data_IF_040592595804
#
_entry.id   IF_040592595804
#
_cell.length_a   1.000
_cell.length_b   1.000
_cell.length_c   1.000
_cell.angle_alpha   90.00
_cell.angle_beta   90.00
_cell.angle_gamma   90.00
#
_symmetry.space_group_name_H-M   'P 1'
#
loop_
_entity.id
_entity.type
_entity.pdbx_description
1 polymer ?
#
# COMPACT_ATOMS: atom_id res chain seq x y z
N UNK A 1 10.06 14.11 2.87
CA UNK A 1 11.40 13.80 2.93
C UNK A 1 11.50 12.32 3.65
N UNK A 2 12.46 11.37 3.47
CA UNK A 2 12.96 10.44 3.87
C UNK A 2 13.10 10.43 5.26
N UNK A 3 12.64 9.52 6.05
CA UNK A 3 12.26 9.57 7.47
C UNK A 3 11.77 10.75 8.45
N UNK A 4 10.92 11.53 7.89
CA UNK A 4 9.81 12.18 8.18
C UNK A 4 8.68 12.17 9.32
N UNK A 5 8.37 10.76 9.37
CA UNK A 5 7.53 9.74 10.30
C UNK A 5 6.45 9.11 9.29
N UNK A 6 6.30 9.25 8.32
CA UNK A 6 5.34 8.83 7.28
C UNK A 6 5.57 6.84 7.23
N UNK A 7 6.53 6.28 7.76
CA UNK A 7 6.73 5.16 7.32
C UNK A 7 6.41 4.50 8.51
N UNK A 8 6.89 5.26 9.51
CA UNK A 8 6.88 4.94 10.60
C UNK A 8 5.03 4.42 11.42
N UNK A 9 4.53 5.65 11.06
CA UNK A 9 3.05 5.47 11.49
C UNK A 9 2.07 4.22 10.15
N UNK A 10 2.76 4.06 8.98
CA UNK A 10 2.47 2.90 8.09
C UNK A 10 2.97 1.65 9.28
N UNK A 11 3.83 1.31 9.36
CA UNK A 11 4.56 0.38 10.17
C UNK A 11 3.92 -0.09 11.17
N UNK A 12 3.78 1.04 12.09
CA UNK A 12 2.04 0.48 13.64
C UNK A 12 1.27 0.58 13.50
N UNK A 13 0.44 0.73 11.94
CA UNK A 13 -1.06 0.85 10.96
C UNK A 13 -0.41 -0.77 10.71
N UNK A 14 0.31 -1.11 10.65
CA UNK A 14 0.28 -2.76 9.99
C UNK A 14 0.75 -3.81 11.43
N UNK A 15 0.72 -3.16 12.65
CA UNK A 15 1.11 -4.00 13.71
C UNK A 15 3.02 -4.45 13.81
N UNK A 16 3.31 -3.99 12.85
CA UNK A 16 5.05 -3.83 13.18
C UNK A 16 5.43 -3.00 14.55
N UNK A 17 5.49 -2.01 14.79
CA UNK A 17 5.39 -1.58 15.69
C UNK A 17 4.44 -0.97 16.68
N UNK A 18 4.83 -0.98 18.45
CA UNK A 18 3.56 -0.50 19.10
C UNK A 18 3.46 1.37 18.84
N UNK A 19 2.11 1.81 19.28
CA UNK A 19 2.06 3.26 19.31
C UNK A 19 2.17 3.47 20.45
N UNK A 20 2.85 4.67 20.85
CA UNK A 20 3.21 4.98 22.58
C UNK A 20 1.75 5.57 22.89
N UNK A 21 1.17 6.45 22.02
CA UNK A 21 -0.16 7.15 22.73
C UNK A 21 -1.42 6.81 20.95
N UNK A 22 -2.48 7.47 21.40
CA UNK A 22 -3.29 7.48 20.33
C UNK A 22 -4.16 6.04 19.71
N UNK A 23 -4.98 6.00 19.26
CA UNK A 23 -5.65 5.44 18.68
C UNK A 23 -5.96 4.81 16.89
N UNK A 24 -6.29 3.71 16.39
CA UNK A 24 -6.06 3.52 15.24
C UNK A 24 -7.39 3.04 15.27
N UNK A 25 -8.55 3.17 14.26
CA UNK A 25 -9.93 2.84 14.11
C UNK A 25 -9.96 2.37 12.88
N UNK A 26 -9.74 0.66 12.62
CA UNK A 26 -10.57 0.52 10.92
C UNK A 26 -12.04 -0.39 11.18
N UNK A 27 -12.70 0.06 10.04
CA UNK A 27 -14.22 -0.45 10.16
C UNK A 27 -14.83 -1.04 11.48
N UNK A 28 -14.51 0.30 11.79
CA UNK A 28 -15.64 0.39 13.14
C UNK A 28 -14.75 -0.10 14.73
N UNK A 29 -13.92 -1.07 14.03
CA UNK A 29 -12.87 -1.62 15.28
C UNK A 29 -11.59 -1.02 15.53
N UNK A 30 -11.29 -1.05 16.85
CA UNK A 30 -10.16 -0.32 17.74
C UNK A 30 -8.97 -1.44 17.43
N UNK A 31 -7.72 -1.43 16.54
CA UNK A 31 -6.91 -1.77 15.49
C UNK A 31 -5.53 -1.32 16.64
N UNK A 32 -5.59 -0.70 17.48
CA UNK A 32 -4.55 0.24 17.99
C UNK A 32 -3.60 -1.40 18.78
N UNK A 33 -2.15 -1.09 18.23
CA UNK A 33 -1.49 -2.20 19.13
C UNK A 33 -1.48 -3.48 18.62
N UNK A 34 -2.44 -3.95 17.87
CA UNK A 34 -2.67 -5.42 17.34
C UNK A 34 -1.50 -5.81 16.52
N UNK A 35 -1.18 -7.40 16.34
CA UNK A 35 0.19 -7.65 16.00
C UNK A 35 -0.60 -7.55 14.53
N UNK A 36 0.34 -7.95 13.53
CA UNK A 36 0.62 -8.21 12.31
C UNK A 36 -0.81 -9.23 11.44
N UNK A 37 -0.41 -10.31 12.39
CA UNK A 37 -1.70 -10.96 12.39
C UNK A 37 -3.08 -11.19 12.45
N UNK A 38 -3.20 -10.43 14.00
CA UNK A 38 -4.07 -9.96 14.02
C UNK A 38 -5.49 -8.28 13.22
N UNK A 39 -4.12 -7.67 12.91
CA UNK A 39 -4.28 -6.42 12.13
C UNK A 39 -4.61 -6.81 10.98
N UNK A 40 -4.28 -8.24 9.54
CA UNK A 40 -4.71 -8.70 8.50
C UNK A 40 -5.99 -8.90 9.07
N UNK A 41 -6.26 -9.93 9.53
CA UNK A 41 -7.33 -10.46 9.85
C UNK A 41 -8.90 -9.41 10.04
N UNK A 42 -8.20 -8.06 10.03
CA UNK A 42 -8.99 -6.80 9.81
C UNK A 42 -9.59 -6.82 8.62
N UNK A 43 -9.08 -7.05 7.61
CA UNK A 43 -8.91 -6.84 6.04
C UNK A 43 -8.30 -6.10 5.53
N UNK A 44 -6.62 -5.86 6.42
CA UNK A 44 -5.77 -4.58 5.96
C UNK A 44 -4.63 -5.53 5.40
N UNK A 45 -3.92 -5.05 4.07
CA UNK A 45 -2.96 -5.72 3.69
C UNK A 45 -2.15 -4.54 3.24
N UNK A 46 -0.60 -4.89 3.36
CA UNK A 46 0.33 -3.66 3.40
C UNK A 46 0.94 -4.17 2.16
N UNK A 47 2.15 -3.13 1.06
CA UNK A 47 2.90 -3.49 -0.22
C UNK A 47 3.66 -2.78 0.03
N UNK A 48 4.90 -3.00 0.79
CA UNK A 48 6.09 -2.37 1.54
C UNK A 48 7.08 -1.59 0.15
N UNK A 49 8.35 -0.96 0.28
CA UNK A 49 8.77 -0.46 -0.76
C UNK A 49 9.62 -1.33 -1.00
N UNK A 50 10.43 -1.26 -1.72
CA UNK A 50 11.14 -2.13 -2.44
C UNK A 50 10.75 -3.50 -2.86
N UNK A 51 9.76 -3.47 -3.69
CA UNK A 51 9.26 -5.12 -4.21
C UNK A 51 9.82 -5.81 -4.11
N UNK A 52 11.25 -5.94 -4.87
CA UNK A 52 12.21 -7.22 -4.65
C UNK A 52 12.63 -7.43 -4.18
N UNK A 53 12.68 -7.02 -3.04
CA UNK A 53 13.32 -7.49 -1.56
C UNK A 53 12.42 -7.46 -0.94
N UNK A 54 11.32 -7.02 -0.66
CA UNK A 54 10.11 -6.87 0.46
C UNK A 54 9.16 -7.74 0.04
N UNK A 55 8.62 -8.06 -1.22
CA UNK A 55 7.45 -8.68 -1.58
C UNK A 55 7.44 -9.78 -2.55
N UNK A 56 8.41 -9.77 -3.42
CA UNK A 56 8.89 -10.75 -4.32
C UNK A 56 9.27 -12.05 -3.96
N UNK A 57 8.74 -13.32 -3.87
CA UNK A 57 9.94 -14.48 -3.75
C UNK A 57 10.14 -14.92 -5.09
N UNK A 58 11.36 -14.55 -6.11
CA UNK A 58 11.95 -14.73 -7.16
C UNK A 58 11.63 -16.47 -7.28
N UNK A 59 12.07 -17.50 -6.22
CA UNK A 59 12.06 -18.83 -6.64
C UNK A 59 10.59 -19.69 -6.74
N UNK A 60 9.58 -18.40 -6.70
CA UNK A 60 8.09 -19.07 -7.08
C UNK A 60 7.87 -18.60 -8.00
N UNK A 61 6.94 -19.37 -8.76
CA UNK A 61 6.28 -18.63 -9.76
C UNK A 61 4.82 -17.87 -9.56
N UNK A 62 4.37 -17.12 -10.77
CA UNK A 62 3.29 -16.02 -9.90
C UNK A 62 2.28 -16.56 -9.53
N UNK A 63 1.57 -17.77 -9.75
CA UNK A 63 0.19 -18.12 -8.77
C UNK A 63 0.96 -18.82 -7.38
N UNK A 64 2.15 -18.78 -6.97
CA UNK A 64 2.45 -19.33 -4.98
C UNK A 64 2.80 -17.86 -5.12
N UNK A 65 3.36 -16.88 -5.57
CA UNK A 65 3.35 -15.42 -5.49
C UNK A 65 1.95 -14.86 -5.27
N UNK A 66 0.92 -15.37 -6.07
CA UNK A 66 -0.19 -14.33 -6.08
C UNK A 66 -0.89 -15.12 -3.94
N UNK A 67 -0.87 -16.26 -3.89
CA UNK A 67 -1.25 -17.03 -2.64
C UNK A 67 -0.56 -16.96 -1.43
N UNK A 68 0.51 -16.37 -1.25
CA UNK A 68 1.72 -16.33 0.01
C UNK A 68 0.60 -15.84 1.12
N UNK A 69 -0.33 -14.60 0.87
CA UNK A 69 -1.31 -14.00 2.04
C UNK A 69 -2.01 -14.65 2.55
N UNK A 70 -2.88 -15.72 1.57
CA UNK A 70 -4.27 -16.54 1.97
C UNK A 70 -3.56 -17.71 2.39
N UNK A 71 -2.24 -18.23 2.48
CA UNK A 71 -1.56 -19.58 3.43
C UNK A 71 -1.23 -18.82 4.87
N UNK A 72 -0.95 -17.87 4.67
CA UNK A 72 -0.46 -17.10 6.27
C UNK A 72 -2.03 -16.48 6.76
N UNK A 73 -2.94 -16.55 6.29
CA UNK A 73 -3.95 -16.26 7.02
C UNK A 73 -5.05 -17.61 7.65
N UNK A 74 -4.27 -18.52 7.51
CA UNK A 74 -5.24 -20.15 8.15
C UNK A 74 -6.18 -20.66 6.84
N UNK A 75 -6.33 -19.91 5.86
CA UNK A 75 -7.45 -20.32 4.96
C UNK A 75 -6.74 -21.47 4.43
N UNK A 76 -7.21 -22.70 4.56
CA UNK A 76 -7.23 -23.86 4.60
C UNK A 76 -6.18 -24.83 3.46
N UNK A 77 -4.94 -25.30 3.98
CA UNK A 77 -3.92 -26.04 3.14
C UNK A 77 -4.86 -27.06 1.81
N UNK A 78 -6.31 -26.99 1.63
CA UNK A 78 -7.01 -28.16 1.04
C UNK A 78 -7.54 -27.07 -0.27
N UNK A 79 -7.03 -26.20 -0.73
CA UNK A 79 -7.62 -25.30 -1.72
C UNK A 79 -7.72 -26.27 -3.02
N UNK A 80 -8.24 -26.84 -3.75
CA UNK A 80 -8.19 -27.82 -5.00
C UNK A 80 -7.36 -26.57 -6.16
N UNK A 81 -6.67 -26.72 -6.44
CA UNK A 81 -5.57 -26.41 -7.47
C UNK A 81 -6.64 -25.69 -8.84
N UNK A 82 -7.44 -26.28 -9.28
CA UNK A 82 -8.44 -25.36 -10.02
C UNK A 82 -9.06 -24.35 -9.35
N UNK A 83 -9.83 -24.52 -8.37
CA UNK A 83 -10.43 -23.28 -7.74
C UNK A 83 -8.99 -21.97 -7.72
N UNK A 84 -7.83 -22.38 -7.02
CA UNK A 84 -6.59 -21.24 -6.96
C UNK A 84 -6.14 -20.81 -8.35
N UNK A 85 -6.04 -21.71 -9.80
CA UNK A 85 -5.84 -21.34 -11.20
C UNK A 85 -7.69 -20.50 -11.72
N UNK A 86 -9.02 -20.58 -11.38
CA UNK A 86 -9.78 -19.77 -11.55
C UNK A 86 -9.96 -18.14 -10.76
N UNK A 87 -9.09 -18.53 -9.77
CA UNK A 87 -9.38 -17.81 -8.73
C UNK A 87 -7.96 -16.69 -9.38
N UNK A 88 -7.17 -16.83 -9.52
CA UNK A 88 -5.93 -15.95 -10.18
C UNK A 88 -6.64 -15.65 -11.42
N UNK A 89 -6.90 -16.15 -12.17
CA UNK A 89 -7.30 -15.85 -14.04
C UNK A 89 -8.19 -14.84 -13.75
N UNK A 90 -9.35 -14.61 -12.75
CA UNK A 90 -9.88 -13.57 -12.71
C UNK A 90 -9.40 -12.41 -12.23
N UNK A 91 -8.46 -12.34 -11.09
CA UNK A 91 -7.47 -11.25 -11.13
C UNK A 91 -6.53 -10.58 -11.71
N UNK A 92 -5.85 -11.71 -12.84
CA UNK A 92 -5.50 -11.44 -14.37
C UNK A 92 -6.07 -10.74 -15.37
N UNK A 93 -7.60 -11.01 -14.97
CA UNK A 93 -8.12 -10.21 -16.02
C UNK A 93 -8.38 -8.70 -15.74
N UNK A 94 -9.22 -8.94 -14.30
CA UNK A 94 -9.52 -7.45 -13.49
C UNK A 94 -8.61 -6.36 -13.12
N UNK A 95 -7.31 -6.58 -13.31
CA UNK A 95 -5.72 -5.97 -13.05
C UNK A 95 -5.12 -6.32 -14.63
N UNK A 96 -5.62 -6.69 -15.69
CA UNK A 96 -4.69 -6.73 -17.04
C UNK A 96 -3.82 -7.10 -16.80
N UNK A 97 -3.05 -8.18 -15.97
CA UNK A 97 -2.02 -8.62 -15.53
C UNK A 97 -1.80 -9.36 -17.21
N UNK A 98 -0.18 -9.20 -17.56
CA UNK A 98 0.49 -9.66 -18.60
C UNK A 98 1.19 -10.69 -18.02
N UNK A 99 0.53 -11.79 -18.12
CA UNK A 99 1.48 -12.89 -17.98
C UNK A 99 1.50 -14.02 -18.97
N UNK A 100 2.02 -14.69 -19.52
CA UNK A 100 2.07 -15.72 -20.32
C UNK A 100 1.37 -17.13 -19.13
N UNK A 101 2.21 -17.52 -18.34
CA UNK A 101 1.06 -18.68 -17.58
C UNK A 101 1.64 -18.36 -16.36
N UNK A 102 0.43 -18.77 -15.57
CA UNK A 102 0.63 -18.69 -14.01
C UNK A 102 2.14 -19.33 -13.10
N UNK A 103 2.89 -19.97 -13.97
CA UNK A 103 3.75 -21.36 -13.49
C UNK A 103 4.79 -20.42 -13.90
N UNK A 104 4.94 -19.18 -14.55
CA UNK A 104 6.61 -18.59 -15.10
C UNK A 104 7.05 -17.87 -13.94
N UNK A 105 8.15 -18.03 -13.60
CA UNK A 105 8.81 -17.26 -12.41
C UNK A 105 8.01 -15.43 -12.40
N UNK A 106 7.70 -15.53 -10.97
CA UNK A 106 7.75 -13.86 -11.01
C UNK A 106 8.49 -12.82 -11.38
N UNK A 107 9.60 -13.30 -11.42
CA UNK A 107 10.66 -12.37 -12.11
C UNK A 107 10.90 -11.97 -13.52
N UNK A 108 10.07 -13.00 -14.38
CA UNK A 108 9.91 -13.16 -16.03
C UNK A 108 9.02 -11.59 -16.33
N UNK A 109 8.04 -11.34 -15.21
CA UNK A 109 7.45 -10.02 -15.35
C UNK A 109 8.03 -8.81 -15.36
N UNK A 110 7.41 -7.78 -15.90
CA UNK A 110 7.64 -6.38 -15.71
C UNK A 110 7.45 -6.26 -14.26
N UNK A 111 8.58 -5.18 -13.84
CA UNK A 111 8.21 -4.37 -12.40
C UNK A 111 6.41 -3.73 -12.67
N UNK A 112 6.03 -3.02 -13.62
CA UNK A 112 4.52 -3.09 -13.11
C UNK A 112 3.72 -4.42 -13.16
N UNK A 113 3.44 -5.39 -13.49
CA UNK A 113 2.89 -6.45 -13.53
C UNK A 113 3.40 -7.51 -12.39
N UNK A 114 4.95 -7.34 -11.95
CA UNK A 114 4.93 -7.65 -10.87
C UNK A 114 4.09 -7.02 -9.41
N UNK A 115 4.05 -5.61 -9.34
CA UNK A 115 3.28 -4.79 -9.10
C UNK A 115 1.59 -4.94 -8.30
N UNK A 116 1.28 -5.44 -9.92
CA UNK A 116 -0.14 -5.81 -9.88
C UNK A 116 -0.51 -7.08 -9.14
N UNK A 117 0.84 -8.42 -9.52
CA UNK A 117 0.06 -9.53 -8.62
C UNK A 117 0.48 -9.34 -7.03
N UNK A 118 1.39 -8.39 -6.57
CA UNK A 118 1.46 -8.16 -4.91
C UNK A 118 0.20 -7.43 -4.80
N UNK A 119 -0.57 -6.51 -5.39
CA UNK A 119 -1.76 -5.90 -4.78
C UNK A 119 -2.91 -7.10 -5.66
N UNK A 120 -3.06 -7.72 -6.20
CA UNK A 120 -3.96 -8.90 -6.58
C UNK A 120 -3.73 -10.16 -5.35
N UNK A 121 -2.82 -10.16 -5.12
CA UNK A 121 -2.45 -11.02 -3.48
C UNK A 121 -3.09 -10.47 -2.00
N UNK A 122 -3.25 -9.30 -2.00
CA UNK A 122 -3.99 -8.69 -1.01
C UNK A 122 -5.25 -8.26 -1.20
N UNK A 123 -5.90 -7.99 -2.27
CA UNK A 123 -7.02 -7.87 -3.15
C UNK A 123 -7.82 -9.46 -2.72
N UNK A 124 -7.24 -10.64 -2.82
CA UNK A 124 -7.50 -12.14 -2.84
C UNK A 124 -7.77 -12.85 -1.52
N UNK A 125 -7.49 -11.75 -0.59
CA UNK A 125 -7.48 -11.92 0.77
C UNK A 125 -8.74 -10.73 1.28
N UNK A 126 -9.56 -10.35 0.48
CA UNK A 126 -10.30 -9.57 0.85
C UNK A 126 -10.30 -7.91 1.51
N UNK A 127 -9.07 -7.60 1.58
CA UNK A 127 -8.15 -6.62 1.94
C UNK A 127 -9.03 -5.39 1.49
N UNK A 128 -9.61 -4.69 3.00
CA UNK A 128 -10.12 -3.12 2.62
C UNK A 128 -9.37 -1.81 2.95
N UNK A 129 -8.69 -2.46 3.45
CA UNK A 129 -8.07 -0.94 3.47
C UNK A 129 -6.64 -1.74 2.99
N UNK A 130 -5.65 -1.05 2.11
CA UNK A 130 -4.34 -0.82 1.76
C UNK A 130 -3.47 -0.17 2.12
N UNK A 131 -1.98 -0.29 2.71
CA UNK A 131 -0.92 0.54 3.23
C UNK A 131 -0.51 0.12 1.75
N UNK A 132 0.20 1.03 1.24
CA UNK A 132 0.95 0.85 -0.01
C UNK A 132 2.32 2.38 0.27
N UNK A 133 3.63 1.68 -0.20
CA UNK A 133 4.51 2.35 0.38
C UNK A 133 5.83 2.35 -1.35
N UNK A 134 5.61 3.19 -1.58
CA UNK A 134 6.16 3.93 -3.25
C UNK A 134 5.79 2.43 -3.57
N UNK A 135 4.31 2.64 -4.23
CA UNK A 135 3.53 1.33 -4.60
C UNK A 135 4.12 1.22 -6.52
N UNK A 136 5.18 2.50 -6.95
CA UNK A 136 5.72 2.70 -8.27
C UNK A 136 7.04 3.00 -8.54
N UNK A 137 7.78 2.37 -7.49
CA UNK A 137 9.36 2.90 -7.47
C UNK A 137 9.81 1.76 -8.09
N UNK A 138 10.56 1.94 -9.25
CA UNK A 138 10.63 1.39 -10.18
C UNK A 138 10.12 0.40 -10.72
N UNK A 139 9.11 1.35 -11.54
CA UNK A 139 8.28 1.08 -12.28
C UNK A 139 8.30 1.99 -13.64
N UNK A 140 8.29 1.50 -14.77
CA UNK A 140 8.48 2.22 -15.91
C UNK A 140 7.25 3.45 -16.17
N UNK A 141 7.29 4.72 -16.56
CA UNK A 141 6.64 5.42 -16.78
C UNK A 141 4.99 5.38 -17.60
N UNK A 142 5.03 4.21 -18.37
CA UNK A 142 3.52 3.75 -18.83
C UNK A 142 2.71 2.75 -17.92
N UNK A 143 3.30 2.34 -17.27
CA UNK A 143 3.14 1.18 -16.12
C UNK A 143 2.78 1.50 -15.01
N UNK A 144 3.28 3.04 -14.86
CA UNK A 144 3.12 3.65 -13.28
C UNK A 144 1.22 4.65 -14.00
N UNK A 145 1.05 5.00 -14.63
CA UNK A 145 -0.20 5.29 -15.11
C UNK A 145 -1.82 4.05 -14.89
N UNK A 146 -0.96 3.12 -15.29
CA UNK A 146 -2.11 1.77 -15.17
C UNK A 146 -1.89 1.17 -13.70
N UNK A 147 -0.93 1.64 -12.83
CA UNK A 147 -1.23 1.45 -11.41
C UNK A 147 -2.19 2.36 -10.63
N UNK A 148 -1.80 3.65 -11.01
CA UNK A 148 -2.94 5.07 -10.63
C UNK A 148 -4.52 4.30 -10.99
N UNK A 149 -4.78 4.01 -12.41
CA UNK A 149 -5.75 3.93 -12.99
C UNK A 149 -5.96 2.85 -11.89
N UNK A 150 -5.17 1.58 -11.64
CA UNK A 150 -6.01 1.04 -10.68
C UNK A 150 -6.77 1.19 -9.20
N UNK A 151 -5.85 1.53 -8.79
CA UNK A 151 -5.85 2.61 -7.57
C UNK A 151 -6.87 3.73 -7.21
N UNK A 152 -7.15 4.10 -8.16
CA UNK A 152 -8.26 4.97 -8.43
C UNK A 152 -9.40 3.92 -8.82
N UNK A 153 -9.77 2.49 -9.11
CA UNK A 153 -10.84 2.16 -9.87
C UNK A 153 -10.94 1.58 -8.08
N UNK A 154 -10.03 0.74 -7.94
CA UNK A 154 -10.43 0.22 -5.99
C UNK A 154 -10.82 0.86 -5.18
N UNK A 155 -10.55 2.36 -5.19
CA UNK A 155 -11.07 3.46 -3.88
C UNK A 155 -12.52 3.78 -4.29
N UNK A 156 -13.04 3.81 -6.06
CA UNK A 156 -14.15 3.77 -6.32
C UNK A 156 -15.10 2.62 -6.01
N UNK A 157 -14.37 1.17 -5.53
CA UNK A 157 -14.97 0.16 -5.12
C UNK A 157 -15.37 0.45 -4.01
N UNK A 158 -14.62 1.14 -2.91
CA UNK A 158 -15.12 1.19 -1.71
C UNK A 158 -13.68 0.90 -0.99
N UNK A 159 -12.95 0.38 -1.39
CA UNK A 159 -11.81 0.61 -1.07
C UNK A 159 -10.41 1.40 -0.52
N UNK A 160 -10.20 1.31 0.87
CA UNK A 160 -9.78 2.33 1.23
C UNK A 160 -7.82 2.45 1.07
N UNK A 161 -7.74 3.43 0.63
CA UNK A 161 -6.19 3.40 -0.03
C UNK A 161 -5.37 4.39 0.72
N UNK A 162 -3.81 4.06 1.22
CA UNK A 162 -3.05 5.06 1.91
C UNK A 162 -1.92 4.49 1.55
N UNK A 163 -1.41 5.39 0.62
CA UNK A 163 0.16 5.79 0.38
C UNK A 163 0.87 6.25 0.60
N UNK A 164 2.46 5.75 0.72
CA UNK A 164 3.39 7.38 0.81
C UNK A 164 4.07 7.21 -0.73
N UNK A 165 3.95 8.24 -1.14
CA UNK A 165 5.14 8.76 -1.55
C UNK A 165 5.97 9.49 -1.93
N UNK A 166 7.42 9.81 -2.55
CA UNK A 166 8.10 10.96 -2.56
C UNK A 166 8.02 12.09 -3.73
N UNK A 167 6.92 11.54 -4.78
CA UNK A 167 6.71 11.49 -6.19
C UNK A 167 5.07 12.55 -5.84
N UNK A 168 5.59 13.90 -5.97
CA UNK A 168 4.39 14.66 -5.99
C UNK A 168 3.23 14.56 -7.43
N UNK A 169 3.94 14.10 -8.08
CA UNK A 169 2.80 13.64 -9.57
C UNK A 169 2.00 12.54 -9.07
N UNK A 170 2.46 11.63 -8.44
CA UNK A 170 1.91 10.57 -8.04
C UNK A 170 0.44 11.12 -7.09
N UNK A 171 0.81 11.95 -6.08
CA UNK A 171 -0.27 12.38 -4.89
C UNK A 171 -1.15 13.00 -5.43
N UNK A 172 -0.51 14.22 -6.88
CA UNK A 172 -1.98 14.93 -7.61
C UNK A 172 -2.44 14.23 -8.51
N UNK A 173 -2.18 12.90 -9.04
CA UNK A 173 -3.09 11.65 -9.95
C UNK A 173 -3.90 11.30 -8.92
N UNK A 174 -3.84 10.70 -7.79
CA UNK A 174 -4.06 9.83 -6.89
C UNK A 174 -5.31 10.04 -5.80
N UNK A 175 -4.60 10.73 -5.36
CA UNK A 175 -4.87 11.12 -3.69
C UNK A 175 -6.22 12.25 -3.72
N UNK A 176 -7.59 11.76 -2.80
CA UNK A 176 -8.30 12.92 -1.86
C UNK A 176 -7.83 13.67 -1.06
N UNK A 177 -6.87 13.28 -0.03
CA UNK A 177 -6.47 13.70 0.51
C UNK A 177 -4.71 14.04 1.00
N UNK A 178 -3.77 14.46 1.36
CA UNK A 178 -2.79 14.25 1.40
C UNK A 178 -2.31 14.91 2.65
N UNK A 179 -1.53 14.08 3.69
CA UNK A 179 -0.90 14.05 5.12
C UNK A 179 0.92 14.73 4.85
N UNK A 180 1.04 15.73 4.87
CA UNK A 180 2.01 16.23 4.43
C UNK A 180 3.29 16.02 6.11
N UNK A 181 4.17 15.21 6.15
CA UNK A 181 4.85 15.22 6.85
C UNK A 181 6.54 16.12 7.81
N UNK A 182 6.31 16.45 8.59
CA UNK A 182 7.89 17.03 8.86
C UNK A 182 8.12 16.97 10.06
N UNK A 183 9.61 16.28 10.12
CA UNK A 183 10.20 16.10 11.46
C UNK A 183 9.73 15.19 12.63
N UNK A 184 8.57 14.08 12.05
CA UNK A 184 7.40 13.15 12.71
C UNK A 184 6.53 13.84 13.09
N UNK A 185 6.15 14.82 12.84
CA UNK A 185 4.81 15.65 12.83
C UNK A 185 4.06 15.81 11.64
N UNK A 186 2.65 15.79 11.92
CA UNK A 186 2.06 16.01 10.54
C UNK A 186 1.98 17.54 10.53
N UNK A 187 2.91 18.30 9.19
CA UNK A 187 2.68 19.57 9.24
C UNK A 187 1.59 19.86 8.57
N UNK A 188 0.75 19.53 7.56
CA UNK A 188 -0.43 19.97 7.16
C UNK A 188 -1.51 18.86 7.04
N UNK A 189 -2.31 18.55 6.50
CA UNK A 189 -3.86 17.76 6.00
C UNK A 189 -4.72 18.82 4.94
N UNK A 190 -3.88 18.06 4.01
CA UNK A 190 -4.28 19.08 2.69
C UNK A 190 -5.66 18.04 1.90
N UNK A 191 -7.11 18.95 1.66
CA UNK A 191 -7.59 18.09 0.98
C UNK A 191 -7.38 18.21 -1.02
N UNK A 192 -8.31 17.43 -1.20
CA UNK A 192 -7.45 17.27 -2.72
C UNK A 192 -7.55 18.79 -3.42
N UNK A 193 -8.24 19.52 -3.37
CA UNK A 193 -8.24 21.15 -3.96
C UNK A 193 -6.75 21.92 -3.54
N UNK A 194 -6.31 21.17 -2.52
CA UNK A 194 -5.26 22.20 -1.58
C UNK A 194 -3.92 21.75 -2.10
N UNK A 195 -4.27 20.09 -3.07
CA UNK A 195 -3.06 19.60 -3.38
C UNK A 195 -2.51 20.24 -4.62
N UNK A 196 -1.15 20.72 -4.50
CA UNK A 196 -0.48 21.22 -5.55
C UNK A 196 1.24 21.30 -5.14
N UNK A 197 2.03 20.99 -5.87
CA UNK A 197 3.44 20.77 -5.67
C UNK A 197 3.92 21.76 -4.97
N UNK A 198 3.46 23.60 -5.14
CA UNK A 198 3.67 24.48 -4.21
C UNK A 198 3.16 24.69 -2.91
N UNK A 199 2.14 23.84 -2.78
CA UNK A 199 1.52 23.64 -1.37
C UNK A 199 2.59 22.80 -0.34
N UNK A 200 2.52 21.69 -1.47
CA UNK A 200 3.35 20.26 -0.48
C UNK A 200 4.36 20.90 0.00
N UNK A 201 5.64 21.33 -0.85
CA UNK A 201 6.64 22.00 -0.58
C UNK A 201 6.67 22.66 0.54
N UNK A 202 6.14 23.48 0.36
CA UNK A 202 6.04 24.23 1.52
C UNK A 202 5.73 23.91 2.92
N UNK A 203 5.13 22.80 3.14
CA UNK A 203 5.12 22.23 4.41
C UNK A 203 5.89 21.10 4.16
N UNK A 204 6.36 19.92 3.35
CA UNK A 204 8.12 18.98 3.37
C UNK A 204 8.79 19.82 4.23
N UNK A 205 9.35 20.99 3.79
CA UNK A 205 10.35 21.90 4.32
C UNK A 205 10.22 22.91 5.30
N UNK A 206 9.03 22.20 6.14
CA UNK A 206 8.70 23.26 7.34
C UNK A 206 8.88 25.10 7.54
N UNK A 207 9.15 25.42 6.22
CA UNK A 207 8.53 27.11 5.41
C UNK A 207 7.17 27.69 6.08
N UNK A 208 6.25 26.70 6.06
CA UNK A 208 4.74 27.08 7.07
C UNK A 208 4.19 25.41 7.95
N UNK A 209 3.88 25.25 8.76
CA UNK A 209 3.20 24.60 9.48
C UNK A 209 1.99 25.18 10.22
N UNK A 210 0.77 24.52 9.87
CA UNK A 210 -0.74 24.36 10.63
C UNK A 210 -0.82 23.67 11.77
N UNK A 211 0.23 23.17 12.49
CA UNK A 211 0.12 22.86 13.67
C UNK A 211 1.05 24.07 14.91
N UNK A 212 1.08 24.19 15.59
CA UNK A 212 1.83 25.10 16.68
C UNK A 212 3.04 24.14 17.02
N UNK A 213 3.89 24.28 17.05
CA UNK A 213 5.07 24.15 17.64
C UNK A 213 4.92 23.87 19.03
N UNK A 214 5.26 22.56 19.14
CA UNK A 214 5.35 22.01 20.87
C UNK A 214 6.83 22.60 21.13
N UNK A 215 6.16 23.93 21.58
CA UNK A 215 7.49 23.98 23.10
C UNK A 215 8.26 23.47 23.39
N UNK A 216 9.19 23.71 23.18
CA UNK A 216 10.70 23.01 23.78
C UNK A 216 10.44 23.20 25.15
N UNK A 217 9.67 22.21 25.76
CA UNK A 217 10.01 22.39 27.37
C UNK A 217 11.48 21.56 27.99
N UNK A 218 12.27 22.38 27.67
CA UNK A 218 13.74 21.71 28.12
C UNK A 218 12.91 21.19 30.00
#
# INVERSE_FOLDING_TARGET
>A
LQGAGASELRQTRFGLRKSSSGSFLGNGENLTNLDTEKIRRYHVGRVPSNRKENSIFPALDILNNFYLASFSLGNSPLVSKKKEVDSYSQFKKDLNLKAESYLSPIISLSGGNQQKVILARWLHTDADILLLDNPTQGIDVGAKDEIYHLLLKLANQGKTIIFHTLELGEIRKCADRCLVFYHGTIAADLKREEINDTTVRLYETGVKTNYPEKENQL
#
